data_IF_104169982022
#
_entry.id   IF_104169982022
#
_cell.length_a   1.000
_cell.length_b   1.000
_cell.length_c   1.000
_cell.angle_alpha   90.00
_cell.angle_beta   90.00
_cell.angle_gamma   90.00
#
_symmetry.space_group_name_H-M   'P 1'
#
loop_
_entity.id
_entity.type
_entity.pdbx_description
1 polymer ?
#
# COMPACT_ATOMS: atom_id res chain seq x y z
N UNK A 1 28.39 0.22 18.13
CA UNK A 1 29.52 -0.34 17.01
C UNK A 1 29.08 0.00 15.87
N UNK A 2 29.73 0.43 14.96
CA UNK A 2 29.80 0.66 13.49
C UNK A 2 29.06 -0.20 12.70
N UNK A 3 28.38 -0.62 11.58
CA UNK A 3 27.71 -1.42 10.49
C UNK A 3 28.59 -1.14 9.54
N UNK A 4 29.88 -1.78 9.42
CA UNK A 4 31.16 -1.68 8.18
C UNK A 4 30.04 -2.74 7.37
N UNK A 5 29.84 -2.14 6.11
CA UNK A 5 29.41 -3.41 4.86
C UNK A 5 30.51 -3.37 3.86
N UNK A 6 31.04 -4.50 3.67
CA UNK A 6 32.47 -4.60 2.61
C UNK A 6 31.50 -4.44 1.19
N UNK A 7 31.66 -3.68 -0.22
CA UNK A 7 31.08 -3.78 -0.88
C UNK A 7 31.58 -4.36 -2.04
N UNK A 8 30.95 -4.54 -3.03
CA UNK A 8 31.47 -5.32 -4.24
C UNK A 8 33.23 -5.28 -4.71
N UNK A 9 33.29 -3.27 -4.68
CA UNK A 9 34.22 -3.27 -5.38
C UNK A 9 35.82 -3.45 -4.06
N UNK A 10 35.14 -4.03 -2.93
CA UNK A 10 36.44 -4.16 -1.36
C UNK A 10 35.90 -2.89 -1.00
N UNK A 11 35.78 -1.87 -0.86
CA UNK A 11 35.50 -0.39 0.02
C UNK A 11 34.64 -1.38 1.25
N UNK A 12 35.10 -0.77 2.44
CA UNK A 12 34.01 -1.15 3.52
C UNK A 12 33.16 0.67 4.44
N UNK A 13 32.34 0.48 4.55
CA UNK A 13 31.59 1.90 4.48
C UNK A 13 30.71 1.56 5.96
N UNK A 14 30.76 2.23 6.63
CA UNK A 14 30.05 2.47 7.69
C UNK A 14 28.68 3.26 7.28
N UNK A 15 27.56 2.40 7.28
CA UNK A 15 26.47 2.59 6.57
C UNK A 15 25.36 2.81 8.17
N UNK A 16 25.82 3.62 9.02
CA UNK A 16 24.81 3.45 10.78
C UNK A 16 24.71 5.10 10.50
N UNK A 17 25.33 5.97 9.57
CA UNK A 17 25.25 7.73 9.53
C UNK A 17 25.06 7.88 8.25
N UNK A 18 23.83 9.20 8.29
CA UNK A 18 23.59 9.72 6.78
C UNK A 18 24.73 10.56 6.05
N UNK A 19 25.15 10.94 6.79
CA UNK A 19 26.95 11.08 6.43
C UNK A 19 27.50 9.99 5.91
N UNK A 20 28.08 9.19 6.14
CA UNK A 20 28.79 8.35 5.59
C UNK A 20 27.87 7.52 4.54
N UNK A 21 26.39 6.89 4.62
CA UNK A 21 25.71 6.98 2.99
C UNK A 21 25.74 7.81 2.29
N UNK A 22 25.60 9.34 2.53
CA UNK A 22 26.05 10.00 1.63
C UNK A 22 27.67 10.38 0.97
N UNK A 23 28.62 10.29 1.77
CA UNK A 23 29.60 10.19 1.02
C UNK A 23 30.02 8.83 0.02
N UNK A 24 28.97 7.64 0.10
CA UNK A 24 29.44 6.83 -0.20
C UNK A 24 28.57 6.93 -2.00
N UNK A 25 27.26 7.41 -1.25
CA UNK A 25 26.89 7.70 -2.69
C UNK A 25 27.88 8.51 -3.91
N UNK A 26 28.21 9.93 -3.35
CA UNK A 26 29.14 10.54 -3.68
C UNK A 26 30.77 9.93 -4.76
N UNK A 27 30.87 9.02 -3.71
CA UNK A 27 32.38 8.38 -4.45
C UNK A 27 32.27 7.12 -5.56
N UNK A 28 30.66 7.16 -5.54
CA UNK A 28 30.39 5.79 -6.81
C UNK A 28 29.15 4.79 -6.44
N UNK A 29 28.00 5.49 -6.43
CA UNK A 29 26.70 4.86 -5.32
C UNK A 29 25.85 4.05 -6.75
N UNK A 30 26.76 4.06 -8.00
CA UNK A 30 26.41 3.34 -9.22
C UNK A 30 26.30 2.16 -9.05
N UNK A 31 25.03 1.50 -9.39
CA UNK A 31 25.01 -0.01 -9.56
C UNK A 31 25.37 -0.92 -8.34
N UNK A 32 24.70 -0.25 -7.35
CA UNK A 32 25.38 -0.75 -6.15
C UNK A 32 24.08 -1.92 -5.87
N UNK A 33 22.78 -0.94 -6.18
CA UNK A 33 21.71 -2.35 -5.97
C UNK A 33 21.91 -3.02 -6.80
N UNK A 34 22.19 -3.21 -8.28
CA UNK A 34 22.37 -4.65 -9.18
C UNK A 34 23.34 -5.19 -8.64
N UNK A 35 24.41 -4.93 -8.13
CA UNK A 35 25.76 -5.62 -7.22
C UNK A 35 24.96 -6.43 -6.41
N UNK A 36 24.29 -5.83 -5.18
CA UNK A 36 23.86 -6.55 -3.78
C UNK A 36 23.29 -7.52 -4.98
N UNK A 37 22.09 -7.55 -5.13
CA UNK A 37 21.09 -8.33 -6.10
C UNK A 37 21.15 -9.60 -6.47
N UNK A 38 22.74 -8.96 -7.32
CA UNK A 38 23.46 -10.58 -7.83
C UNK A 38 23.99 -10.91 -6.72
N UNK A 39 25.00 -10.40 -5.64
CA UNK A 39 25.28 -11.38 -4.73
C UNK A 39 24.09 -12.09 -3.93
N UNK A 40 23.02 -11.29 -3.20
CA UNK A 40 21.94 -12.33 -2.83
C UNK A 40 21.29 -12.81 -3.76
N UNK A 41 21.55 -13.21 -5.15
CA UNK A 41 20.90 -14.17 -6.01
C UNK A 41 21.60 -15.60 -5.71
N UNK A 42 22.84 -15.06 -5.78
CA UNK A 42 24.37 -15.90 -6.24
C UNK A 42 24.31 -16.95 -4.38
N UNK A 43 23.91 -16.18 -3.42
CA UNK A 43 23.96 -17.04 -1.94
C UNK A 43 22.96 -18.29 -2.07
N UNK A 44 21.39 -17.53 -2.55
CA UNK A 44 20.21 -17.88 -2.54
C UNK A 44 20.47 -19.55 -3.57
N UNK A 45 20.98 -19.41 -5.05
CA UNK A 45 20.94 -20.30 -5.86
C UNK A 45 22.17 -21.22 -5.24
N UNK A 46 22.75 -20.83 -4.53
CA UNK A 46 24.12 -22.37 -3.88
C UNK A 46 23.32 -23.41 -3.12
N UNK A 47 22.47 -23.24 -2.33
CA UNK A 47 21.74 -23.98 -1.13
C UNK A 47 20.73 -24.30 -1.21
N UNK A 48 20.05 -25.50 -0.92
CA UNK A 48 18.72 -26.19 -0.30
C UNK A 48 18.89 -25.22 1.40
N UNK A 49 19.54 -25.21 1.75
CA UNK A 49 19.69 -24.83 3.56
C UNK A 49 20.64 -23.79 3.25
N UNK A 50 20.85 -22.69 4.20
CA UNK A 50 21.54 -21.53 4.02
C UNK A 50 22.35 -21.93 5.22
N UNK A 51 23.74 -21.62 5.15
CA UNK A 51 24.51 -21.85 6.27
C UNK A 51 24.43 -20.33 7.49
N UNK A 52 25.04 -20.05 8.68
CA UNK A 52 24.43 -19.28 9.12
C UNK A 52 25.72 -17.82 8.59
N UNK A 53 26.53 -18.60 8.26
CA UNK A 53 27.60 -17.55 7.10
C UNK A 53 26.93 -16.40 6.19
N UNK A 54 26.23 -17.14 5.71
CA UNK A 54 25.75 -16.97 4.34
C UNK A 54 23.89 -16.39 4.88
N UNK A 55 23.37 -16.64 5.81
CA UNK A 55 22.08 -15.82 6.58
C UNK A 55 22.77 -14.55 6.93
N UNK A 56 24.06 -14.34 7.53
CA UNK A 56 24.51 -13.18 8.30
C UNK A 56 25.05 -12.06 6.96
N UNK A 57 25.55 -13.01 5.87
CA UNK A 57 25.77 -12.05 4.44
C UNK A 57 24.65 -11.61 3.85
N UNK A 58 23.74 -12.17 3.83
CA UNK A 58 22.35 -11.89 3.38
C UNK A 58 21.88 -10.38 4.13
N UNK A 59 21.73 -10.29 5.35
CA UNK A 59 21.42 -9.80 6.52
C UNK A 59 22.02 -8.58 6.56
N UNK A 60 23.99 -8.48 6.32
CA UNK A 60 24.04 -7.43 5.80
C UNK A 60 23.93 -6.88 4.60
N UNK A 61 23.42 -7.37 3.66
CA UNK A 61 23.54 -7.04 2.18
C UNK A 61 21.97 -6.51 2.21
N UNK A 62 20.80 -6.80 3.00
CA UNK A 62 19.70 -6.50 3.05
C UNK A 62 19.48 -5.07 3.83
N UNK A 63 20.19 -5.03 5.09
CA UNK A 63 20.27 -3.89 6.07
C UNK A 63 21.66 -2.62 5.55
N UNK A 64 22.08 -3.11 3.99
CA UNK A 64 22.50 -1.91 3.18
C UNK A 64 21.75 -1.00 2.28
N UNK A 65 21.16 -1.96 1.60
CA UNK A 65 19.51 -1.35 0.80
C UNK A 65 18.65 -0.73 1.86
N UNK A 66 18.44 -1.44 2.93
CA UNK A 66 17.43 -0.48 4.21
C UNK A 66 18.16 0.89 4.29
N UNK A 67 19.78 0.89 4.77
CA UNK A 67 20.65 2.08 5.16
C UNK A 67 20.44 3.37 4.36
N UNK A 68 21.37 2.74 2.65
CA UNK A 68 20.82 3.67 1.48
C UNK A 68 19.26 4.41 1.78
N UNK A 69 18.45 3.08 1.74
CA UNK A 69 17.09 4.06 1.49
C UNK A 69 16.53 4.91 2.51
N UNK A 70 16.90 4.30 3.73
CA UNK A 70 16.79 5.83 4.91
C UNK A 70 17.37 6.98 4.79
N UNK A 71 18.73 6.82 4.60
CA UNK A 71 19.25 8.31 5.44
C UNK A 71 20.18 8.41 3.73
N UNK A 72 20.19 8.28 2.87
CA UNK A 72 20.76 9.04 2.04
C UNK A 72 19.61 10.48 1.94
N UNK A 73 20.26 11.49 1.16
CA UNK A 73 19.95 12.99 0.53
C UNK A 73 19.12 12.30 -0.50
N UNK A 74 17.57 12.79 -0.31
CA UNK A 74 16.64 12.22 -1.61
C UNK A 74 17.27 13.02 -2.47
N UNK A 75 18.24 13.95 -3.17
CA UNK A 75 18.71 14.43 -3.61
C UNK A 75 19.88 13.74 -4.11
N UNK A 76 20.67 13.28 -3.70
CA UNK A 76 21.84 12.12 -3.89
C UNK A 76 21.07 10.55 -4.42
N UNK A 77 20.14 10.28 -3.60
CA UNK A 77 18.95 8.79 -4.07
C UNK A 77 19.06 9.13 -5.29
N UNK A 78 18.21 10.14 -5.69
CA UNK A 78 17.65 10.69 -7.13
C UNK A 78 18.85 10.53 -8.13
N UNK A 79 19.74 11.05 -8.20
CA UNK A 79 20.70 10.93 -8.57
C UNK A 79 21.81 10.13 -8.89
N UNK A 80 21.96 9.39 -7.55
CA UNK A 80 22.71 8.11 -8.06
C UNK A 80 22.58 7.00 -8.34
N UNK A 81 20.87 6.74 -8.09
CA UNK A 81 20.37 5.27 -8.99
C UNK A 81 19.56 5.16 -10.14
N UNK A 82 20.07 4.94 -11.22
CA UNK A 82 19.32 4.97 -12.03
C UNK A 82 17.80 3.83 -11.98
N UNK A 83 16.99 4.17 -12.91
CA UNK A 83 15.26 3.76 -12.59
C UNK A 83 15.50 2.19 -12.94
N UNK A 84 16.38 1.55 -14.01
CA UNK A 84 17.06 0.23 -14.28
C UNK A 84 17.30 -0.62 -12.78
N UNK A 85 18.15 0.31 -11.96
CA UNK A 85 18.93 -0.38 -11.00
C UNK A 85 17.50 -0.66 -9.60
N UNK A 86 16.92 0.51 -9.22
CA UNK A 86 15.19 0.55 -8.41
C UNK A 86 14.65 -0.79 -9.56
N UNK A 87 14.37 -1.02 -10.94
CA UNK A 87 13.60 -1.60 -11.46
C UNK A 87 14.18 -3.26 -10.90
N UNK A 88 15.57 -3.40 -11.15
CA UNK A 88 16.48 -4.52 -11.34
C UNK A 88 16.17 -5.39 -9.62
N UNK A 89 16.06 -4.20 -8.56
CA UNK A 89 15.96 -4.96 -7.28
C UNK A 89 14.27 -5.06 -6.75
N UNK A 90 13.60 -4.12 -7.41
CA UNK A 90 11.77 -4.50 -7.56
C UNK A 90 11.52 -6.08 -8.06
N UNK A 91 12.36 -6.35 -9.40
CA UNK A 91 12.16 -7.55 -9.83
C UNK A 91 12.16 -8.80 -9.16
N UNK A 92 13.69 -8.26 -8.52
CA UNK A 92 13.81 -9.47 -7.28
C UNK A 92 13.25 -9.69 -6.21
N UNK A 93 12.92 -8.76 -5.80
CA UNK A 93 12.00 -8.63 -4.81
C UNK A 93 10.14 -9.45 -4.72
N UNK A 94 10.43 -8.80 -5.98
CA UNK A 94 8.93 -9.64 -6.76
C UNK A 94 8.60 -10.79 -6.67
N UNK A 95 10.29 -11.51 -7.03
CA UNK A 95 10.54 -13.21 -7.36
C UNK A 95 10.46 -13.43 -6.10
N UNK A 96 10.88 -13.16 -5.04
CA UNK A 96 10.81 -13.29 -3.77
C UNK A 96 9.60 -13.76 -3.02
N UNK A 97 8.88 -12.34 -2.87
CA UNK A 97 7.41 -12.16 -2.24
C UNK A 97 6.93 -13.61 -3.22
N UNK A 98 6.60 -13.68 -4.37
CA UNK A 98 6.41 -15.07 -4.62
C UNK A 98 6.64 -16.39 -5.01
N UNK A 99 8.27 -16.33 -4.52
CA UNK A 99 8.17 -17.80 -3.90
C UNK A 99 7.92 -17.64 -2.65
N UNK A 100 7.91 -16.72 -1.84
CA UNK A 100 7.63 -17.41 -0.14
C UNK A 100 5.89 -17.74 -0.10
N UNK A 101 5.15 -17.55 -1.58
CA UNK A 101 4.08 -18.10 -0.98
C UNK A 101 3.57 -19.62 -1.34
N UNK A 102 4.78 -20.27 -1.80
CA UNK A 102 4.86 -21.31 -2.14
C UNK A 102 5.75 -22.17 -0.66
N UNK A 103 6.08 -21.18 0.47
CA UNK A 103 7.11 -22.12 1.35
C UNK A 103 5.80 -22.21 2.43
N UNK A 104 6.02 -23.93 2.82
CA UNK A 104 4.94 -24.54 4.08
C UNK A 104 5.11 -23.55 5.22
N UNK A 105 6.15 -23.26 5.52
CA UNK A 105 6.11 -22.24 6.53
C UNK A 105 5.18 -20.87 6.64
N UNK A 106 5.18 -20.38 5.74
CA UNK A 106 4.72 -18.68 5.57
C UNK A 106 3.19 -19.83 5.49
N UNK A 107 2.72 -20.62 4.48
CA UNK A 107 1.31 -20.82 4.28
C UNK A 107 0.68 -21.02 6.00
N UNK A 108 1.60 -22.25 6.61
CA UNK A 108 1.03 -22.75 7.92
C UNK A 108 1.23 -21.54 8.92
N UNK A 109 2.70 -20.97 9.33
CA UNK A 109 2.49 -19.97 10.06
C UNK A 109 2.09 -18.42 10.23
N UNK A 110 1.94 -17.77 8.99
CA UNK A 110 2.36 -16.23 8.43
C UNK A 110 3.59 -16.29 8.78
N UNK A 111 4.41 -16.72 8.72
CA UNK A 111 5.76 -16.11 9.60
C UNK A 111 6.98 -16.66 8.25
N UNK A 112 7.80 -15.77 8.53
CA UNK A 112 8.88 -16.05 7.54
C UNK A 112 10.41 -15.87 8.02
N UNK A 113 11.42 -16.80 7.82
CA UNK A 113 12.46 -16.35 8.83
C UNK A 113 13.28 -15.63 8.37
N UNK A 114 13.86 -15.40 9.23
CA UNK A 114 14.51 -13.91 9.48
C UNK A 114 15.05 -13.22 8.44
N UNK A 115 15.91 -14.28 7.79
CA UNK A 115 16.60 -13.32 6.28
C UNK A 115 16.01 -13.63 5.63
N UNK A 116 14.61 -14.17 5.07
CA UNK A 116 13.17 -13.87 4.28
C UNK A 116 12.77 -12.43 4.41
N UNK A 117 12.52 -12.60 5.43
CA UNK A 117 12.00 -11.39 6.28
C UNK A 117 12.39 -9.91 5.29
N UNK A 118 13.72 -9.92 5.56
CA UNK A 118 14.37 -8.74 5.26
C UNK A 118 14.38 -8.41 3.43
N UNK A 119 13.89 -9.51 2.78
CA UNK A 119 13.58 -8.73 1.48
C UNK A 119 12.29 -7.74 1.14
N UNK A 120 11.36 -7.75 2.72
CA UNK A 120 10.32 -6.94 2.54
C UNK A 120 10.76 -5.15 2.79
N UNK A 121 11.87 -5.67 4.14
CA UNK A 121 11.91 -4.59 4.89
C UNK A 121 12.56 -2.97 4.27
N UNK A 122 13.48 -3.40 3.31
CA UNK A 122 13.98 -2.30 2.09
C UNK A 122 12.76 -1.64 1.62
N UNK A 123 11.25 -2.29 1.43
CA UNK A 123 10.11 -1.66 0.78
C UNK A 123 9.58 -0.25 1.44
N UNK A 124 9.50 -0.82 2.68
CA UNK A 124 8.99 0.08 3.71
C UNK A 124 9.76 1.44 3.57
N UNK A 125 10.97 1.38 3.61
CA UNK A 125 12.29 2.57 3.55
C UNK A 125 12.48 3.54 1.67
N UNK A 126 12.59 2.31 0.86
CA UNK A 126 12.29 2.65 -0.53
C UNK A 126 11.05 3.45 -0.78
N UNK A 127 9.92 3.05 -0.26
CA UNK A 127 9.25 4.13 -0.57
C UNK A 127 8.81 5.28 -0.34
N UNK A 128 9.41 5.46 0.69
CA UNK A 128 9.61 7.01 1.52
C UNK A 128 10.26 7.72 0.14
N UNK A 129 10.36 7.34 -0.98
CA UNK A 129 10.44 7.91 -2.35
C UNK A 129 10.02 7.73 -3.40
N UNK A 130 9.66 8.86 -4.30
CA UNK A 130 8.97 9.40 -5.24
C UNK A 130 9.17 8.22 -6.61
N UNK A 131 10.54 7.59 -6.68
CA UNK A 131 10.48 6.68 -8.49
C UNK A 131 10.51 5.31 -7.64
N UNK A 132 10.93 4.74 -6.66
CA UNK A 132 10.16 3.29 -6.70
C UNK A 132 8.89 3.23 -6.28
N UNK A 133 7.90 4.61 -5.72
CA UNK A 133 7.05 4.38 -5.92
C UNK A 133 6.35 4.25 -7.02
N UNK A 134 6.23 5.49 -8.02
CA UNK A 134 5.92 5.38 -9.24
C UNK A 134 5.87 3.79 -10.00
N UNK A 135 7.21 3.48 -9.70
CA UNK A 135 8.08 2.11 -10.43
C UNK A 135 6.84 1.08 -10.07
N UNK A 136 7.00 0.94 -8.33
CA UNK A 136 6.00 -0.17 -8.02
C UNK A 136 4.05 -0.27 -8.43
N UNK A 137 3.90 0.83 -8.57
CA UNK A 137 2.60 1.18 -9.26
C UNK A 137 2.48 0.53 -11.09
N UNK A 138 3.47 0.17 -11.67
CA UNK A 138 4.01 -0.20 -12.93
C UNK A 138 4.31 -1.27 -12.80
N UNK A 139 4.30 -1.82 -11.81
CA UNK A 139 5.16 -3.45 -11.43
C UNK A 139 3.69 -4.34 -11.27
N UNK A 140 4.21 -5.13 -11.03
CA UNK A 140 3.28 -6.96 -10.60
C UNK A 140 3.61 -6.48 -8.90
N UNK A 141 4.04 -5.55 -8.34
CA UNK A 141 4.30 -5.39 -7.23
C UNK A 141 3.30 -5.85 -6.07
N UNK A 142 2.59 -4.93 -5.84
CA UNK A 142 1.00 -5.03 -5.14
C UNK A 142 0.19 -6.46 -5.57
N UNK A 143 0.69 -7.02 -6.50
CA UNK A 143 -0.31 -7.84 -6.71
C UNK A 143 0.86 -9.40 -6.43
N UNK A 144 2.02 -9.58 -6.15
CA UNK A 144 2.69 -10.25 -5.65
C UNK A 144 2.51 -10.43 -4.10
N UNK A 145 2.53 -8.80 -3.98
CA UNK A 145 2.37 -8.86 -2.34
C UNK A 145 1.02 -9.30 -1.73
N UNK A 146 -0.53 -9.14 -2.61
CA UNK A 146 -1.81 -9.47 -2.26
C UNK A 146 -1.42 -11.06 -2.21
N UNK A 147 -1.15 -11.97 -3.44
CA UNK A 147 -0.93 -13.45 -3.22
C UNK A 147 -0.02 -13.80 -2.05
N UNK A 148 1.04 -13.22 -1.37
CA UNK A 148 1.30 -13.51 -0.23
C UNK A 148 1.14 -13.29 0.83
N UNK A 149 0.21 -12.28 0.91
CA UNK A 149 -0.89 -12.29 1.87
C UNK A 149 -2.06 -13.33 2.11
N UNK A 150 -2.57 -14.26 1.10
CA UNK A 150 -3.19 -14.19 0.38
C UNK A 150 -3.45 -15.72 0.74
N UNK A 151 -2.12 -16.25 0.34
CA UNK A 151 -1.39 -17.50 0.35
C UNK A 151 -1.05 -18.42 2.13
N UNK A 152 -1.54 -17.29 2.88
CA UNK A 152 -1.75 -17.70 4.36
C UNK A 152 -3.20 -18.33 4.50
N UNK A 153 -3.15 -19.72 5.02
CA UNK A 153 -3.98 -20.11 5.34
C UNK A 153 -3.95 -20.68 7.23
N UNK A 154 -5.28 -20.72 7.60
CA UNK A 154 -5.50 -21.10 8.89
C UNK A 154 -5.43 -23.18 9.45
N UNK A 155 -5.29 -23.30 10.26
CA UNK A 155 -5.61 -24.85 10.58
C UNK A 155 -6.69 -25.15 9.87
N UNK A 156 -8.09 -24.93 9.25
CA UNK A 156 -9.05 -25.35 9.00
C UNK A 156 -9.06 -25.17 7.09
N UNK A 157 -8.10 -24.66 7.13
CA UNK A 157 -7.62 -24.59 5.77
C UNK A 157 -8.12 -23.40 4.71
N UNK A 158 -8.78 -22.58 5.76
CA UNK A 158 -9.66 -20.94 5.50
C UNK A 158 -8.77 -20.01 5.80
N UNK A 159 -8.90 -18.95 5.39
CA UNK A 159 -8.01 -17.42 5.26
C UNK A 159 -7.61 -17.40 6.58
N UNK A 160 -6.06 -17.61 6.99
CA UNK A 160 -5.48 -17.32 8.10
C UNK A 160 -5.36 -15.61 8.19
N UNK A 161 -4.64 -15.26 9.27
CA UNK A 161 -3.87 -14.04 9.04
C UNK A 161 -1.97 -13.83 9.20
N UNK A 162 -1.58 -13.34 8.33
CA UNK A 162 0.35 -13.55 8.50
C UNK A 162 0.03 -12.65 10.63
N UNK A 163 1.19 -13.20 10.55
CA UNK A 163 1.90 -13.20 12.72
C UNK A 163 1.39 -11.65 12.80
N UNK A 164 1.87 -10.66 13.91
CA UNK A 164 1.84 -9.04 14.30
C UNK A 164 2.74 -8.88 13.58
N UNK A 165 4.21 -9.08 13.51
CA UNK A 165 5.08 -8.82 13.12
C UNK A 165 4.90 -8.27 11.27
N UNK A 166 4.88 -9.17 10.49
CA UNK A 166 4.09 -8.87 9.34
C UNK A 166 3.14 -8.74 8.57
N UNK A 167 2.23 -8.22 10.05
CA UNK A 167 1.05 -7.18 9.07
C UNK A 167 1.65 -5.52 9.48
N UNK A 168 2.45 -5.55 10.74
CA UNK A 168 3.05 -4.02 10.97
C UNK A 168 4.19 -3.82 9.49
N UNK A 169 4.52 -4.59 9.40
CA UNK A 169 5.39 -4.69 8.10
C UNK A 169 4.64 -4.21 7.08
N UNK A 170 4.15 -5.72 6.40
CA UNK A 170 3.14 -5.27 5.29
C UNK A 170 2.16 -3.89 5.10
N UNK A 171 1.54 -3.48 6.31
CA UNK A 171 0.63 -2.06 6.54
C UNK A 171 1.67 -0.87 6.28
N UNK A 172 2.65 -1.24 6.76
CA UNK A 172 4.13 -0.14 6.91
C UNK A 172 4.36 0.22 5.26
N UNK A 173 4.32 -0.78 4.49
CA UNK A 173 5.26 -1.14 2.76
C UNK A 173 3.91 0.12 2.37
N UNK A 174 2.17 -0.30 2.62
CA UNK A 174 1.41 -0.21 1.58
C UNK A 174 1.38 1.61 2.36
N UNK A 175 1.42 1.89 3.67
CA UNK A 175 1.19 3.03 3.73
C UNK A 175 2.18 4.00 3.61
N UNK A 176 3.79 3.76 3.50
CA UNK A 176 4.54 4.55 2.66
C UNK A 176 4.29 4.74 0.95
N UNK A 177 3.96 3.36 0.53
CA UNK A 177 3.78 3.69 -0.80
C UNK A 177 2.59 5.01 -1.04
N UNK A 178 1.02 4.68 0.18
CA UNK A 178 0.00 5.66 -0.36
C UNK A 178 0.61 7.43 -0.08
N UNK A 179 1.33 7.43 1.06
CA UNK A 179 1.57 9.01 1.58
C UNK A 179 2.89 9.59 0.80
N UNK A 180 3.62 8.43 0.10
CA UNK A 180 4.66 9.25 -1.00
C UNK A 180 3.81 9.64 -2.51
N UNK A 181 2.85 8.38 -3.02
CA UNK A 181 2.10 8.77 -3.61
C UNK A 181 1.16 9.75 -3.94
N UNK A 182 0.57 10.19 -2.54
CA UNK A 182 -0.32 11.05 -2.65
C UNK A 182 0.21 12.39 -1.99
N UNK A 183 1.24 12.43 -2.05
CA UNK A 183 2.11 14.17 -0.83
C UNK A 183 3.66 14.53 -1.66
N UNK A 184 4.16 13.21 -2.24
CA UNK A 184 5.63 13.42 -3.10
C UNK A 184 5.72 13.04 -4.39
N UNK A 185 4.97 12.30 -4.78
CA UNK A 185 5.63 12.23 -6.37
C UNK A 185 4.54 13.11 -7.09
N UNK A 186 5.30 12.84 -8.43
CA UNK A 186 5.29 14.31 -9.64
C UNK A 186 3.75 13.81 -9.82
N UNK A 187 3.17 12.33 -9.94
CA UNK A 187 2.26 11.82 -10.30
C UNK A 187 0.71 12.49 -10.15
N UNK A 188 0.53 13.83 -9.42
CA UNK A 188 -0.55 14.80 -8.88
C UNK A 188 -1.62 13.61 -8.46
N UNK A 189 -1.50 12.40 -8.15
CA UNK A 189 -2.42 11.36 -7.57
C UNK A 189 -3.26 12.08 -6.40
N UNK A 190 -4.48 11.86 -6.57
CA UNK A 190 -5.77 12.11 -5.00
C UNK A 190 -6.12 11.21 -4.34
N UNK A 191 -5.77 10.73 -2.58
CA UNK A 191 -6.42 9.72 -2.52
C UNK A 191 -7.31 8.71 -3.18
N UNK A 192 -8.00 9.12 -3.66
CA UNK A 192 -9.00 8.56 -4.23
C UNK A 192 -8.71 7.42 -5.66
N UNK A 193 -7.84 8.77 -6.36
CA UNK A 193 -7.13 7.31 -7.48
C UNK A 193 -5.89 6.42 -6.72
N UNK A 194 -5.25 6.70 -5.91
CA UNK A 194 -4.76 5.51 -5.24
C UNK A 194 -5.38 4.67 -4.36
N UNK A 195 -6.21 4.67 -4.07
CA UNK A 195 -6.90 3.61 -3.34
C UNK A 195 -7.42 2.84 -4.96
N UNK A 196 -7.88 3.55 -5.66
CA UNK A 196 -8.31 2.53 -6.86
C UNK A 196 -7.46 2.02 -7.75
N UNK A 197 -5.93 2.45 -7.28
CA UNK A 197 -5.12 1.51 -7.89
C UNK A 197 -4.68 0.45 -6.52
N UNK A 198 -4.87 0.99 -5.70
CA UNK A 198 -4.56 -0.75 -4.60
C UNK A 198 -5.78 -1.67 -4.40
N UNK A 199 -6.80 -0.97 -5.12
CA UNK A 199 -8.21 -1.90 -4.90
C UNK A 199 -8.07 -2.72 -6.48
N UNK A 200 -7.29 -2.18 -7.40
CA UNK A 200 -7.16 -3.33 -8.75
C UNK A 200 -6.23 -4.20 -8.54
N UNK A 201 -5.43 -3.41 -8.01
CA UNK A 201 -4.36 -5.16 -7.24
C UNK A 201 -4.78 -5.89 -6.10
N UNK A 202 -5.70 -5.42 -5.32
CA UNK A 202 -6.47 -6.28 -4.00
C UNK A 202 -5.63 -6.24 -3.03
N UNK A 203 -5.10 -5.18 -2.86
CA UNK A 203 -3.79 -4.98 -1.96
C UNK A 203 -4.54 -3.94 -0.78
N UNK A 204 -5.68 -3.19 -1.28
CA UNK A 204 -6.16 -2.84 -0.25
C UNK A 204 -7.22 -3.60 0.88
N UNK A 205 -7.95 -4.71 0.20
CA UNK A 205 -8.58 -5.40 0.53
C UNK A 205 -7.58 -6.15 2.13
N UNK A 206 -6.04 -6.55 1.83
CA UNK A 206 -5.16 -7.41 2.60
C UNK A 206 -4.76 -6.19 3.44
N UNK A 207 -5.05 -4.81 3.42
CA UNK A 207 -4.47 -4.27 4.15
C UNK A 207 -5.24 -3.60 5.16
N UNK A 208 -6.88 -3.65 4.94
CA UNK A 208 -8.02 -3.96 5.62
C UNK A 208 -7.94 -4.75 6.85
N UNK A 209 -7.65 -6.17 5.87
CA UNK A 209 -7.49 -7.27 7.12
C UNK A 209 -6.08 -6.99 8.32
N UNK A 210 -5.05 -7.07 7.64
CA UNK A 210 -3.61 -6.05 8.03
C UNK A 210 -3.43 -5.69 9.12
N UNK A 211 -4.41 -4.36 9.30
CA UNK A 211 -4.59 -2.92 10.17
C UNK A 211 -5.49 -3.45 11.26
N UNK A 212 -6.32 -4.52 11.32
CA UNK A 212 -7.29 -4.89 12.58
C UNK A 212 -6.49 -5.67 13.64
N UNK A 213 -4.92 -6.04 13.32
CA UNK A 213 -4.28 -6.48 14.08
C UNK A 213 -3.38 -5.60 15.16
N UNK A 214 -3.47 -5.56 16.25
CA UNK A 214 -2.98 -4.64 17.60
C UNK A 214 -1.55 -3.70 16.90
N UNK A 215 -1.48 -2.55 17.16
CA UNK A 215 -0.36 -1.81 16.36
C UNK A 215 -0.08 -1.27 17.47
N UNK A 216 1.68 -1.20 17.54
CA UNK A 216 2.50 -0.34 18.57
C UNK A 216 1.79 1.09 18.33
N UNK A 217 1.71 1.43 19.19
CA UNK A 217 1.82 3.30 19.17
C UNK A 217 2.52 4.11 18.15
N UNK A 218 3.66 3.93 17.55
CA UNK A 218 4.31 4.12 16.25
C UNK A 218 3.90 3.87 14.69
N UNK A 219 3.31 2.66 15.00
CA UNK A 219 2.47 2.47 13.69
C UNK A 219 0.71 2.45 13.81
N UNK A 220 0.65 3.86 14.52
CA UNK A 220 -0.71 4.23 14.10
C UNK A 220 -1.08 4.76 12.93
N UNK A 221 0.71 5.38 12.14
CA UNK A 221 0.41 5.96 11.39
C UNK A 221 -0.07 5.02 9.93
N UNK A 222 -0.21 3.75 10.24
CA UNK A 222 -1.29 2.75 9.20
C UNK A 222 -2.32 3.14 9.35
N UNK A 223 -3.06 3.47 10.54
CA UNK A 223 -4.61 3.73 10.58
C UNK A 223 -4.70 5.30 10.10
N UNK A 224 -3.92 6.26 10.10
CA UNK A 224 -4.15 7.39 9.46
C UNK A 224 -4.04 7.21 7.77
N UNK A 225 -4.15 6.25 7.54
CA UNK A 225 -4.87 5.79 6.34
C UNK A 225 -6.47 5.63 5.46
N UNK A 226 -6.79 5.40 7.24
CA UNK A 226 -8.14 5.00 7.65
C UNK A 226 -9.32 6.43 7.10
N UNK A 227 -8.50 7.66 7.08
CA UNK A 227 -9.25 8.87 7.35
C UNK A 227 -9.14 9.46 6.12
N UNK A 228 -8.03 9.23 4.77
CA UNK A 228 -8.70 9.63 3.35
C UNK A 228 -9.62 8.46 3.26
N UNK A 229 -9.36 7.70 3.15
CA UNK A 229 -10.12 6.59 2.70
C UNK A 229 -11.67 6.64 3.00
N UNK A 230 -12.13 7.14 4.39
CA UNK A 230 -13.44 7.59 5.03
C UNK A 230 -13.61 8.79 4.22
N UNK A 231 -13.18 9.74 3.74
CA UNK A 231 -13.32 11.08 2.55
C UNK A 231 -12.93 10.83 1.57
N UNK A 232 -13.64 9.32 1.24
CA UNK A 232 -13.82 9.25 -0.42
C UNK A 232 -15.15 9.02 -0.63
N UNK A 233 -16.29 9.07 -0.33
CA UNK A 233 -17.73 8.43 -0.26
C UNK A 233 -18.22 8.01 -1.72
N UNK A 234 -17.29 8.55 -2.53
CA UNK A 234 -17.61 7.97 -4.42
C UNK A 234 -17.43 6.04 -4.37
N UNK A 235 -15.98 6.75 -3.71
CA UNK A 235 -14.89 5.17 -4.15
C UNK A 235 -15.98 3.85 -2.70
N UNK A 236 -16.05 4.85 -1.74
CA UNK A 236 -16.29 3.42 -0.35
C UNK A 236 -17.67 3.35 -1.05
N UNK A 237 -18.74 3.80 -1.99
CA UNK A 237 -20.25 3.46 -2.18
C UNK A 237 -19.98 2.36 -3.15
N UNK A 238 -19.21 2.65 -3.95
CA UNK A 238 -18.75 1.17 -4.78
C UNK A 238 -18.00 -0.01 -4.60
N UNK A 239 -16.75 0.13 -3.71
CA UNK A 239 -16.31 -0.88 -3.17
C UNK A 239 -15.88 -1.44 -1.67
N UNK A 240 -16.84 -1.00 -0.83
CA UNK A 240 -17.36 -1.03 -0.09
C UNK A 240 -18.78 -2.06 0.68
N UNK A 241 -19.62 -2.00 -0.42
CA UNK A 241 -20.95 -2.59 -0.44
C UNK A 241 -20.84 -4.15 -0.64
N UNK A 242 -21.78 -4.76 0.09
CA UNK A 242 -22.01 -6.15 0.06
C UNK A 242 -21.41 -6.70 -1.32
N UNK A 243 -20.76 -7.74 -1.31
CA UNK A 243 -20.42 -8.50 -2.49
C UNK A 243 -19.14 -7.92 -3.62
N UNK A 244 -18.61 -6.98 -3.13
CA UNK A 244 -17.28 -6.43 -3.68
C UNK A 244 -16.39 -6.72 -2.02
N UNK A 245 -14.94 -7.10 -3.03
CA UNK A 245 -14.04 -7.61 -2.04
C UNK A 245 -13.98 -7.07 -0.88
N UNK A 246 -13.63 -5.79 -0.63
CA UNK A 246 -13.37 -4.72 0.17
C UNK A 246 -14.66 -4.84 1.54
N UNK A 247 -16.29 -5.00 0.55
CA UNK A 247 -17.10 -4.65 1.82
C UNK A 247 -17.25 -6.17 2.48
N UNK A 248 -17.13 -7.34 1.66
CA UNK A 248 -17.05 -8.44 2.07
C UNK A 248 -15.89 -8.61 3.04
N UNK A 249 -15.03 -8.27 3.37
CA UNK A 249 -13.71 -8.61 4.26
C UNK A 249 -14.16 -7.71 5.24
N UNK A 250 -14.33 -6.34 5.03
CA UNK A 250 -14.96 -5.13 6.00
C UNK A 250 -15.92 -5.87 7.25
N UNK A 251 -16.90 -6.49 6.41
CA UNK A 251 -18.25 -7.20 7.06
C UNK A 251 -17.97 -8.80 7.70
N UNK A 252 -16.82 -9.27 6.97
CA UNK A 252 -16.18 -10.69 8.11
C UNK A 252 -15.53 -9.83 9.12
N UNK A 253 -14.82 -8.99 9.18
CA UNK A 253 -13.83 -8.21 10.10
C UNK A 253 -14.71 -7.77 11.23
N UNK A 254 -15.82 -7.69 10.96
CA UNK A 254 -16.87 -6.72 11.64
C UNK A 254 -17.65 -7.97 12.87
N UNK A 255 -17.65 -9.05 11.79
CA UNK A 255 -18.80 -10.08 12.46
C UNK A 255 -17.62 -10.97 13.29
N UNK A 256 -16.42 -10.63 13.12
CA UNK A 256 -15.17 -11.54 14.11
C UNK A 256 -14.57 -12.81 13.03
N UNK A 257 -15.03 -13.12 11.89
CA UNK A 257 -14.55 -14.19 11.08
C UNK A 257 -13.62 -13.54 9.79
N UNK A 258 -12.93 -13.16 10.14
CA UNK A 258 -11.89 -12.47 9.56
C UNK A 258 -10.57 -13.44 9.91
N UNK A 259 -10.43 -13.98 10.80
CA UNK A 259 -9.32 -15.05 11.13
C UNK A 259 -7.93 -14.28 12.29
N UNK A 260 -8.62 -13.46 12.73
CA UNK A 260 -7.95 -12.32 14.22
C UNK A 260 -8.48 -12.97 15.33
N UNK A 261 -7.14 -13.38 15.85
CA UNK A 261 -7.60 -13.46 17.53
C UNK A 261 -7.15 -12.50 18.46
N UNK A 262 -6.83 -11.20 17.79
CA UNK A 262 -6.18 -10.26 18.52
C UNK A 262 -6.86 -8.95 17.41
N UNK A 263 -7.50 -8.29 17.94
CA UNK A 263 -8.47 -7.36 16.57
C UNK A 263 -7.97 -5.86 17.48
N UNK A 264 -7.35 -4.57 16.96
CA UNK A 264 -7.14 -3.31 17.69
C UNK A 264 -8.40 -2.62 17.75
N UNK A 265 -8.87 -2.10 18.88
CA UNK A 265 -10.53 -2.11 18.83
C UNK A 265 -10.82 -0.51 18.02
N UNK A 266 -9.54 0.36 17.91
CA UNK A 266 -9.18 1.72 17.73
C UNK A 266 -9.59 1.50 15.80
N UNK A 267 -8.98 0.49 14.96
CA UNK A 267 -9.19 -0.01 13.72
C UNK A 267 -10.58 -0.20 13.51
N UNK A 268 -10.94 -1.29 14.56
CA UNK A 268 -12.34 -1.52 14.54
C UNK A 268 -13.03 -0.59 14.33
N UNK A 269 -13.33 0.77 15.51
CA UNK A 269 -14.09 1.75 15.62
C UNK A 269 -13.88 2.41 14.48
N UNK A 270 -13.18 2.76 13.54
CA UNK A 270 -12.59 3.15 12.04
C UNK A 270 -13.42 2.59 11.27
N UNK A 271 -13.55 1.56 11.23
CA UNK A 271 -14.18 0.28 9.97
C UNK A 271 -15.50 0.60 10.37
N UNK A 272 -15.97 0.28 11.52
CA UNK A 272 -17.16 0.36 12.02
C UNK A 272 -17.96 1.78 11.06
N UNK A 273 -17.04 2.77 11.21
CA UNK A 273 -17.68 4.39 10.77
C UNK A 273 -18.08 4.22 9.06
N UNK A 274 -16.95 3.47 9.15
CA UNK A 274 -16.88 3.34 7.53
C UNK A 274 -18.23 2.06 7.01
N UNK A 275 -18.50 1.02 7.30
CA UNK A 275 -19.34 0.26 7.22
C UNK A 275 -20.81 1.10 7.63
N UNK A 276 -20.83 1.87 8.69
CA UNK A 276 -22.13 2.78 8.82
C UNK A 276 -22.23 3.71 7.28
N UNK A 277 -21.46 4.51 6.87
CA UNK A 277 -21.43 5.71 6.15
C UNK A 277 -21.62 5.01 4.90
N UNK A 278 -21.35 3.42 4.37
CA UNK A 278 -21.68 2.54 2.98
C UNK A 278 -23.19 2.36 3.42
N UNK A 279 -23.55 2.03 4.43
CA UNK A 279 -25.00 1.73 4.59
C UNK A 279 -25.82 2.36 4.26
N UNK A 280 -25.23 3.93 5.17
CA UNK A 280 -26.11 5.16 4.85
C UNK A 280 -26.32 5.17 3.46
N UNK A 281 -25.23 5.60 2.84
CA UNK A 281 -25.49 5.96 1.07
C UNK A 281 -26.27 4.30 0.47
N UNK A 282 -26.13 3.47 0.62
CA UNK A 282 -26.98 2.74 0.39
C UNK A 282 -28.62 2.50 0.17
N UNK A 283 -28.79 2.74 1.62
CA UNK A 283 -30.54 2.99 2.04
C UNK A 283 -31.01 4.46 0.79
N UNK A 284 -30.32 5.61 0.69
CA UNK A 284 -29.96 6.97 0.16
C UNK A 284 -30.58 6.38 -1.51
N UNK A 285 -29.42 5.31 -2.07
CA UNK A 285 -29.72 4.83 -3.37
C UNK A 285 -30.95 4.04 -3.48
N UNK A 286 -31.34 2.84 -2.82
CA UNK A 286 -32.30 2.55 -2.84
C UNK A 286 -34.13 3.25 -2.51
N UNK A 287 -34.01 4.21 -1.68
CA UNK A 287 -34.69 5.23 -1.35
C UNK A 287 -35.20 6.31 -2.30
N UNK A 288 -34.44 6.17 -3.52
CA UNK A 288 -34.51 7.18 -4.50
C UNK A 288 -33.95 8.72 -4.39
N UNK A 289 -34.06 8.61 -2.95
CA UNK A 289 -33.37 10.17 -2.34
C UNK A 289 -32.37 11.00 -3.25
N UNK A 290 -31.52 10.08 -3.23
CA UNK A 290 -30.34 10.34 -4.62
C UNK A 290 -30.51 10.72 -5.93
N UNK A 291 -32.00 10.78 -6.16
CA UNK A 291 -32.71 11.16 -7.29
C UNK A 291 -32.76 12.20 -7.13
N UNK A 292 -33.39 13.12 -5.83
CA UNK A 292 -33.69 14.14 -5.73
C UNK A 292 -32.21 15.36 -5.62
N UNK A 293 -31.77 15.54 -6.86
CA UNK A 293 -31.02 16.54 -7.60
C UNK A 293 -31.91 18.12 -7.23
N UNK A 294 -31.15 19.02 -6.53
CA UNK A 294 -31.33 20.19 -6.69
C UNK A 294 -30.70 20.58 -7.58
N UNK A 295 -31.24 22.26 -8.27
CA UNK A 295 -30.31 22.68 -9.30
C UNK A 295 -29.19 23.15 -8.47
N UNK A 296 -28.04 23.01 -9.00
CA UNK A 296 -26.79 23.82 -8.69
C UNK A 296 -26.74 24.76 -8.88
N UNK A 297 -27.49 25.53 -9.43
CA UNK A 297 -27.37 27.01 -9.87
C UNK A 297 -28.20 27.96 -9.11
N UNK A 298 -29.75 27.83 -9.11
CA UNK A 298 -30.52 28.65 -8.65
C UNK A 298 -31.05 27.72 -7.30
N UNK A 299 -30.55 26.58 -6.35
CA UNK A 299 -31.03 25.94 -5.44
C UNK A 299 -32.30 25.58 -4.89
N UNK A 300 -33.04 25.62 -6.42
CA UNK A 300 -34.40 24.81 -6.46
C UNK A 300 -34.34 23.49 -6.55
N UNK A 301 -34.96 23.47 -5.06
CA UNK A 301 -35.00 21.66 -4.38
C UNK A 301 -36.30 20.74 -4.61
N UNK A 302 -37.17 21.47 -5.62
CA UNK A 302 -38.36 20.59 -5.78
C UNK A 302 -38.70 19.30 -6.16
N UNK A 303 -39.19 18.64 -4.63
CA UNK A 303 -39.35 17.22 -5.26
C UNK A 303 -40.27 16.25 -5.99
N UNK A 304 -41.28 17.60 -6.78
CA UNK A 304 -42.06 16.65 -7.58
C UNK A 304 -41.60 15.89 -8.73
N UNK A 305 -41.65 14.89 -9.12
CA UNK A 305 -41.32 13.79 -10.37
C UNK A 305 -41.35 14.30 -11.47
N UNK A 306 -42.13 15.33 -11.87
CA UNK A 306 -42.06 16.18 -13.35
C UNK A 306 -40.58 17.11 -13.31
N UNK A 307 -40.32 17.96 -12.09
CA UNK A 307 -39.26 18.35 -12.15
C UNK A 307 -38.11 17.77 -11.71
N UNK A 308 -38.02 16.32 -10.72
CA UNK A 308 -36.62 15.59 -10.86
C UNK A 308 -36.46 14.88 -12.02
N UNK A 309 -37.52 14.39 -13.40
CA UNK A 309 -36.93 13.80 -14.55
C UNK A 309 -36.92 15.39 -15.21
N UNK A 310 -37.02 16.85 -15.13
CA UNK A 310 -36.75 17.28 -15.97
C UNK A 310 -34.98 17.83 -16.19
N UNK A 311 -34.41 17.59 -15.03
CA UNK A 311 -33.28 18.08 -14.12
C UNK A 311 -32.21 17.59 -15.12
N UNK A 312 -31.66 18.89 -15.92
CA UNK A 312 -30.55 18.68 -17.15
C UNK A 312 -29.13 18.46 -16.08
N UNK A 313 -28.45 17.09 -16.23
CA UNK A 313 -27.31 16.94 -15.87
C UNK A 313 -25.97 17.93 -16.44
N UNK A 314 -25.10 18.39 -15.35
CA UNK A 314 -23.74 19.23 -16.19
C UNK A 314 -23.38 18.12 -17.12
N UNK A 315 -23.15 18.86 -18.46
CA UNK A 315 -22.17 18.22 -19.53
C UNK A 315 -21.15 17.65 -19.52
N UNK A 316 -19.98 18.13 -18.30
CA UNK A 316 -18.50 17.95 -18.16
C UNK A 316 -18.34 17.33 -17.13
N UNK A 317 -19.31 17.26 -15.37
CA UNK A 317 -18.71 16.86 -14.18
C UNK A 317 -19.61 15.77 -14.54
N UNK A 318 -20.79 15.57 -15.25
CA UNK A 318 -22.31 15.00 -14.68
C UNK A 318 -22.80 14.33 -13.35
N UNK A 319 -22.09 15.58 -12.51
CA UNK A 319 -22.31 15.04 -11.09
C UNK A 319 -23.49 16.46 -10.76
N UNK A 320 -23.28 17.36 -11.15
CA UNK A 320 -24.60 18.41 -10.98
C UNK A 320 -25.37 18.41 -11.57
N UNK A 321 -27.10 18.94 -11.15
CA UNK A 321 -28.37 19.14 -12.03
C UNK A 321 -28.72 20.34 -12.18
N UNK A 322 -29.18 20.44 -13.51
CA UNK A 322 -29.92 22.05 -13.41
C UNK A 322 -31.41 22.03 -13.59
N UNK A 323 -32.28 23.14 -13.70
CA UNK A 323 -33.74 23.35 -13.69
C UNK A 323 -33.69 23.37 -15.02
N UNK A 324 -32.83 24.28 -15.74
CA UNK A 324 -32.99 25.10 -17.30
C UNK A 324 -31.23 25.07 -17.80
N UNK A 325 -31.47 25.20 -18.70
CA UNK A 325 -30.04 25.75 -19.23
C UNK A 325 -29.63 27.12 -19.33
N UNK A 326 -30.19 28.03 -18.79
CA UNK A 326 -29.86 29.31 -18.00
C UNK A 326 -29.06 29.12 -17.16
N UNK A 327 -29.59 28.16 -15.94
CA UNK A 327 -28.84 28.12 -14.90
C UNK A 327 -27.60 27.05 -14.75
N UNK A 328 -27.74 26.24 -16.02
CA UNK A 328 -26.72 25.51 -16.55
C UNK A 328 -25.22 26.60 -17.24
N UNK A 329 -25.57 27.58 -17.69
CA UNK A 329 -24.57 28.80 -18.75
C UNK A 329 -24.17 29.48 -17.45
N UNK A 330 -24.75 29.95 -16.23
CA UNK A 330 -24.49 30.85 -15.02
C UNK A 330 -22.90 30.33 -14.44
N UNK A 331 -23.11 28.86 -14.23
CA UNK A 331 -22.05 28.45 -13.58
C UNK A 331 -20.29 28.22 -14.26
N UNK A 332 -20.33 29.26 -15.62
CA UNK A 332 -19.08 29.28 -15.97
C UNK A 332 -17.99 30.57 -16.22
N UNK A 333 -18.00 31.53 -15.08
CA UNK A 333 -17.44 32.50 -14.81
C UNK A 333 -17.10 31.84 -13.66
#
# INVERSE_FOLDING_TARGET
MPVLVTLPDGRTVDIDTAEAVNTLLQEGGKGMFTSTVKEIRKIRKKKKRLRERDKNKLHELHKFMDSVATKADPGLFRGNFAEAEIKCWLEYTIGEIKRFTKMNRWIQTGDLEYHDELVLYPCKTMFTHPIPVALVFESEFFEALTGFVKARKNSDGGRGMPTHQMCLLITSIICEAFVTATTRCDTNWSAEMTFKKFETYGVLEQFIRCITVPQPQEAMRAQQMLVPLHSCPRFLRKKFQQGEPCGDTLQAILDGNDGSQAQSPEAIQKLQRISRSVKAMETRAESGVDKLAGCGNCGNMDRSDGFQKALMKCARCKCICYCSKECQKVSST
#
